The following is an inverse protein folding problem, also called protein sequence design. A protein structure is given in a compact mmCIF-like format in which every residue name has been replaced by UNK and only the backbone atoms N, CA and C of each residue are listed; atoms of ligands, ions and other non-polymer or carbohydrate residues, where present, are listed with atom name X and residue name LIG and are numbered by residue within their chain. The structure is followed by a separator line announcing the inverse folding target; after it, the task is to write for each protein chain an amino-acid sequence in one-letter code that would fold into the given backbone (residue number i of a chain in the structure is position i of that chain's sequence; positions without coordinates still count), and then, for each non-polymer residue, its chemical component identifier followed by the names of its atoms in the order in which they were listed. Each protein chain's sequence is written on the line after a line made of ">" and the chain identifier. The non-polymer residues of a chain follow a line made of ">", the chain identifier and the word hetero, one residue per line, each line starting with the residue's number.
data_IF_855507393906
#
_entry.id   IF_855507393906
#
_cell.length_a   1.000
_cell.length_b   1.000
_cell.length_c   1.000
_cell.angle_alpha   90.00
_cell.angle_beta   90.00
_cell.angle_gamma   90.00
#
_symmetry.space_group_name_H-M   'P 1'
#
loop_
_entity.id
_entity.type
_entity.pdbx_description
1 polymer ?
#
# COMPACT_ATOMS: atom_id res chain seq x y z
N UNK A 1 -3.18 3.28 6.75
CA UNK A 1 -2.06 4.29 6.38
C UNK A 1 -2.45 6.06 7.75
N UNK A 2 -1.00 5.98 7.93
CA UNK A 2 -1.55 7.20 8.77
C UNK A 2 -0.47 8.47 8.22
N UNK A 3 -1.49 9.61 8.22
CA UNK A 3 -1.20 10.93 7.67
C UNK A 3 -0.87 11.43 8.56
N UNK A 4 0.71 12.55 9.20
CA UNK A 4 0.94 13.52 9.48
C UNK A 4 0.34 14.92 8.82
N UNK A 5 0.07 15.76 10.29
CA UNK A 5 -0.63 17.15 9.93
C UNK A 5 0.12 17.78 9.13
N UNK A 6 1.30 17.96 8.80
CA UNK A 6 2.44 18.52 7.81
C UNK A 6 2.22 17.83 6.64
N UNK A 7 2.21 16.84 6.36
CA UNK A 7 1.87 15.84 4.76
C UNK A 7 0.49 16.58 4.70
N UNK A 8 -0.37 16.58 5.40
CA UNK A 8 -2.06 17.00 4.98
C UNK A 8 -1.59 18.60 4.99
N UNK A 9 -1.06 19.29 5.67
CA UNK A 9 -1.06 20.64 4.77
C UNK A 9 -0.29 20.86 4.09
N UNK A 10 0.64 20.14 3.29
CA UNK A 10 1.92 20.27 2.32
C UNK A 10 0.98 19.99 0.79
N UNK A 11 0.40 18.98 1.33
CA UNK A 11 -0.23 17.97 -0.06
C UNK A 11 -1.73 18.06 -0.29
N UNK A 12 -2.37 18.37 0.95
CA UNK A 12 -3.96 18.12 1.15
C UNK A 12 -4.46 16.82 1.17
N UNK A 13 -5.61 16.84 0.34
CA UNK A 13 -6.64 15.55 0.39
C UNK A 13 -6.43 14.16 -0.80
N UNK A 14 -6.37 13.25 -0.39
CA UNK A 14 -7.10 12.22 -1.86
C UNK A 14 -7.51 12.76 -3.27
N UNK A 15 -7.21 12.66 -4.21
CA UNK A 15 -7.58 13.30 -5.51
C UNK A 15 -8.78 12.61 -5.71
N UNK A 16 -10.02 12.67 -4.94
CA UNK A 16 -11.32 11.65 -4.96
C UNK A 16 -11.86 12.19 -6.69
N UNK A 17 -12.14 13.19 -6.82
CA UNK A 17 -12.18 13.75 -8.37
C UNK A 17 -11.49 12.29 -9.63
N UNK A 18 -10.24 12.24 -9.75
CA UNK A 18 -9.38 11.19 -10.43
C UNK A 18 -9.90 9.90 -9.72
N UNK A 19 -9.68 9.67 -8.50
CA UNK A 19 -10.26 7.94 -8.31
C UNK A 19 -11.28 8.07 -7.87
N UNK A 20 -12.25 8.42 -7.38
CA UNK A 20 -13.44 7.99 -7.34
C UNK A 20 -13.58 7.17 -5.91
N UNK A 21 -14.25 6.44 -6.28
CA UNK A 21 -14.30 5.29 -5.12
C UNK A 21 -13.21 4.06 -4.97
N UNK A 22 -11.85 4.50 -5.22
CA UNK A 22 -10.69 4.57 -4.66
C UNK A 22 -9.71 3.57 -5.44
N UNK A 23 -8.78 2.84 -5.48
CA UNK A 23 -7.87 2.20 -6.22
C UNK A 23 -6.98 3.29 -6.79
N UNK A 24 -5.73 3.76 -6.05
CA UNK A 24 -4.75 4.62 -6.77
C UNK A 24 -4.36 5.96 -5.68
N UNK A 25 -5.29 6.23 -5.23
CA UNK A 25 -5.53 7.62 -4.61
C UNK A 25 -4.34 7.44 -3.52
N UNK A 26 -4.38 6.53 -2.58
CA UNK A 26 -3.38 6.08 -1.58
C UNK A 26 -1.73 6.37 -2.30
N UNK A 27 -1.23 5.71 -3.74
CA UNK A 27 -0.44 5.59 -3.87
C UNK A 27 0.01 7.32 -4.64
N UNK A 28 -0.86 7.92 -5.60
CA UNK A 28 -0.94 9.24 -5.68
C UNK A 28 -0.63 9.90 -5.00
N UNK A 29 -1.05 9.95 -3.72
CA UNK A 29 -0.89 10.84 -2.43
C UNK A 29 0.71 10.20 -1.69
N UNK A 30 1.16 9.20 -1.59
CA UNK A 30 2.41 8.98 -1.40
C UNK A 30 3.48 9.55 -2.14
N UNK A 31 2.94 9.39 -3.78
CA UNK A 31 3.89 10.00 -4.69
C UNK A 31 4.14 11.25 -4.42
N UNK A 32 3.11 12.09 -4.49
CA UNK A 32 2.64 14.25 -3.83
C UNK A 32 3.80 14.17 -2.29
N UNK A 33 3.41 13.37 -1.72
CA UNK A 33 4.37 13.61 -0.12
C UNK A 33 5.78 13.52 -0.46
N UNK A 34 6.32 12.20 -1.53
CA UNK A 34 7.77 12.39 -2.09
C UNK A 34 7.90 13.37 -2.25
N UNK A 35 7.40 14.09 -3.55
CA UNK A 35 7.64 15.40 -4.58
C UNK A 35 7.28 16.49 -3.62
N UNK A 36 6.55 16.25 -2.40
CA UNK A 36 6.63 17.64 -1.69
C UNK A 36 7.88 17.68 -0.15
N UNK A 37 8.99 17.21 -0.74
CA UNK A 37 10.02 16.81 -0.14
C UNK A 37 9.67 15.88 1.46
N UNK A 38 8.82 15.16 1.44
CA UNK A 38 8.66 14.65 2.43
C UNK A 38 8.92 12.56 2.56
N UNK A 39 8.57 12.20 3.88
CA UNK A 39 9.01 10.84 4.00
C UNK A 39 7.77 9.67 3.91
N UNK A 40 8.04 8.48 3.26
CA UNK A 40 6.67 7.70 3.46
C UNK A 40 8.03 6.55 4.50
N UNK A 41 7.29 6.25 5.15
CA UNK A 41 8.00 5.62 6.21
C UNK A 41 6.90 4.64 6.67
N UNK A 42 8.09 3.18 6.71
CA UNK A 42 7.39 1.89 6.89
C UNK A 42 7.11 1.77 8.57
N UNK A 43 6.60 1.61 9.16
CA UNK A 43 6.53 1.44 10.73
C UNK A 43 6.71 -0.16 11.44
N UNK A 44 7.79 -0.76 11.90
CA UNK A 44 8.38 -1.78 11.71
C UNK A 44 8.03 -2.64 12.82
N UNK A 45 7.43 -1.89 13.58
CA UNK A 45 6.91 -2.15 15.40
C UNK A 45 5.51 -2.23 15.53
N UNK A 46 4.48 -2.20 14.96
CA UNK A 46 3.31 -2.08 14.38
C UNK A 46 2.93 -3.22 13.24
N UNK A 47 2.18 -4.61 13.54
CA UNK A 47 1.43 -5.28 12.67
C UNK A 47 0.26 -5.40 12.76
N UNK A 48 -0.70 -4.87 11.56
CA UNK A 48 -1.72 -4.99 11.33
C UNK A 48 -2.06 -5.99 10.18
N UNK A 49 -3.02 -7.23 10.61
CA UNK A 49 -3.17 -7.76 9.66
C UNK A 49 -4.28 -7.29 8.75
N UNK A 50 -4.44 -7.79 7.46
CA UNK A 50 -5.87 -7.53 6.47
C UNK A 50 -6.30 -8.71 6.11
N UNK A 51 -7.54 -9.22 6.60
CA UNK A 51 -8.09 -10.46 5.94
C UNK A 51 -8.60 -10.11 4.52
N UNK A 52 -8.96 -10.61 3.53
CA UNK A 52 -9.81 -10.08 2.29
C UNK A 52 -9.87 -8.87 1.81
N UNK A 53 -10.70 -8.39 0.95
CA UNK A 53 -11.65 -7.66 0.48
C UNK A 53 -12.87 -6.92 0.29
N UNK A 54 -12.96 -7.02 1.90
CA UNK A 54 -14.30 -6.48 2.26
C UNK A 54 -15.11 -4.98 2.17
N UNK A 55 -13.79 -3.87 2.37
CA UNK A 55 -14.05 -2.98 1.47
C UNK A 55 -15.09 -2.31 0.53
N UNK A 56 -14.85 -3.33 -0.26
CA UNK A 56 -15.22 -2.73 -1.49
C UNK A 56 -16.67 -4.31 -2.39
N UNK A 57 -16.14 -5.36 -1.47
CA UNK A 57 -16.95 -6.51 -2.10
C UNK A 57 -18.33 -6.78 -2.29
N UNK A 58 -19.36 -5.38 -1.83
CA UNK A 58 -20.60 -5.23 -2.11
C UNK A 58 -20.55 -4.29 -3.45
N UNK A 59 -20.00 -3.41 -3.77
CA UNK A 59 -19.94 -2.41 -4.91
C UNK A 59 -19.16 -3.12 -6.09
N UNK A 60 -18.53 -4.64 -6.05
CA UNK A 60 -18.35 -5.55 -6.97
C UNK A 60 -16.96 -4.34 -7.52
N UNK A 61 -16.37 -3.76 -6.83
CA UNK A 61 -15.36 -2.72 -7.73
C UNK A 61 -13.95 -3.54 -7.00
N UNK A 62 -13.24 -4.06 -8.00
CA UNK A 62 -12.19 -4.74 -8.19
C UNK A 62 -10.97 -3.53 -8.84
N UNK A 63 -9.32 -3.88 -8.52
CA UNK A 63 -8.40 -3.05 -9.41
C UNK A 63 -8.68 -3.81 -10.48
N UNK A 64 -8.38 -2.59 -11.83
CA UNK A 64 -8.24 -3.25 -13.19
C UNK A 64 -7.49 -2.40 -13.53
N UNK A 65 -7.48 -2.20 -14.83
CA UNK A 65 -6.12 -1.91 -15.64
C UNK A 65 -6.53 -0.55 -16.29
N UNK A 66 -7.65 0.37 -16.29
CA UNK A 66 -7.99 1.27 -15.58
C UNK A 66 -7.46 2.39 -15.11
N UNK A 67 -7.85 1.58 -13.61
CA UNK A 67 -7.08 2.57 -12.45
C UNK A 67 -6.17 2.37 -12.66
N UNK A 68 -4.82 1.27 -12.78
CA UNK A 68 -3.47 1.58 -13.11
C UNK A 68 -3.36 2.48 -14.17
N UNK A 69 -3.88 2.90 -15.31
CA UNK A 69 -3.86 4.22 -15.97
C UNK A 69 -4.35 5.28 -15.70
N UNK A 70 -5.07 5.40 -14.42
CA UNK A 70 -5.39 6.74 -13.92
C UNK A 70 -4.36 7.08 -13.04
N UNK A 71 -3.68 5.89 -12.54
CA UNK A 71 -2.52 6.24 -11.09
C UNK A 71 -1.77 7.03 -12.70
N UNK A 72 -1.16 5.73 -13.43
CA UNK A 72 0.14 6.25 -14.07
C UNK A 72 0.24 7.69 -15.47
N UNK A 73 -1.50 8.19 -15.37
CA UNK A 73 -1.54 9.68 -16.03
C UNK A 73 -0.81 10.62 -15.24
N UNK A 74 -0.90 10.45 -13.85
CA UNK A 74 0.09 11.34 -13.08
C UNK A 74 1.27 10.92 -12.46
N UNK A 75 1.43 9.88 -12.30
CA UNK A 75 2.80 9.43 -11.95
C UNK A 75 3.36 8.20 -12.94
N UNK A 76 3.92 8.43 -14.28
CA UNK A 76 4.24 7.63 -15.30
C UNK A 76 5.84 6.44 -14.87
N UNK A 77 6.43 6.75 -14.07
CA UNK A 77 7.50 6.26 -13.24
C UNK A 77 6.94 5.36 -12.23
N UNK A 78 5.83 5.82 -11.77
CA UNK A 78 5.42 5.29 -11.01
C UNK A 78 5.72 3.32 -10.74
N UNK A 79 5.50 2.44 -12.04
CA UNK A 79 5.55 0.80 -12.04
C UNK A 79 7.49 0.84 -11.79
N UNK A 80 8.07 1.61 -12.47
CA UNK A 80 9.33 1.53 -12.22
C UNK A 80 10.37 1.37 -10.99
N UNK A 81 9.79 2.52 -10.32
CA UNK A 81 9.89 2.76 -8.96
C UNK A 81 9.28 1.66 -7.83
N UNK A 82 8.53 1.07 -8.02
CA UNK A 82 7.38 0.37 -7.53
C UNK A 82 8.34 -1.05 -7.18
N UNK A 83 8.12 -1.67 -8.96
CA UNK A 83 9.46 -2.84 -9.16
C UNK A 83 10.81 -2.99 -8.61
N UNK A 84 11.11 -1.69 -8.68
CA UNK A 84 12.67 -1.55 -8.43
C UNK A 84 12.56 -1.55 -6.65
N UNK A 85 12.01 -0.94 -5.56
CA UNK A 85 11.11 -1.46 -4.34
C UNK A 85 11.22 -3.13 -4.37
N UNK A 86 10.34 -3.25 -4.59
CA UNK A 86 10.05 -5.41 -4.93
C UNK A 86 10.94 -5.84 -4.96
N UNK A 87 11.93 -5.78 -6.20
CA UNK A 87 13.02 -6.12 -6.56
C UNK A 87 14.21 -6.21 -5.39
N UNK A 88 14.64 -5.02 -5.18
CA UNK A 88 15.38 -4.84 -3.91
C UNK A 88 14.95 -5.48 -2.51
N UNK A 89 13.64 -5.86 -2.35
CA UNK A 89 12.70 -6.60 -1.12
C UNK A 89 13.43 -6.00 0.47
N UNK A 90 13.91 -4.73 0.52
CA UNK A 90 14.03 -4.28 1.79
C UNK A 90 13.41 -4.72 3.16
N UNK A 91 12.71 -5.04 3.03
CA UNK A 91 11.42 -5.35 4.28
C UNK A 91 11.73 -7.29 4.05
N UNK A 92 12.86 -8.07 3.50
CA UNK A 92 12.90 -9.00 3.24
C UNK A 92 13.03 -10.13 4.83
N UNK A 93 13.93 -9.52 5.58
CA UNK A 93 14.33 -9.77 6.56
C UNK A 93 13.07 -9.81 7.98
N UNK A 94 12.68 -8.34 8.13
CA UNK A 94 11.59 -8.50 8.85
C UNK A 94 10.14 -9.28 8.60
N UNK A 95 10.12 -9.52 7.18
CA UNK A 95 9.04 -10.34 6.93
C UNK A 95 8.83 -11.35 7.41
N UNK A 96 10.39 -11.99 6.73
CA UNK A 96 10.53 -13.76 7.47
C UNK A 96 10.44 -14.15 8.96
N UNK A 97 10.79 -13.03 9.42
CA UNK A 97 10.95 -13.13 11.11
C UNK A 97 9.37 -13.09 11.71
N UNK A 98 8.74 -11.89 10.83
CA UNK A 98 7.07 -11.86 11.17
C UNK A 98 6.17 -13.25 10.95
N UNK A 99 6.82 -13.28 9.67
CA UNK A 99 6.19 -15.38 9.77
C UNK A 99 6.67 -16.49 10.13
N UNK A 100 7.46 -16.30 10.74
CA UNK A 100 8.13 -17.09 11.50
C UNK A 100 7.54 -16.95 13.22
N UNK A 101 7.27 -15.69 13.24
CA UNK A 101 6.36 -15.69 15.12
C UNK A 101 5.13 -16.04 14.93
N UNK A 102 4.24 -16.04 13.66
CA UNK A 102 2.70 -15.76 13.20
C UNK A 102 2.93 -18.10 13.38
N UNK A 103 4.01 -18.44 12.37
CA UNK A 103 4.05 -19.87 12.60
C UNK A 103 4.14 -20.63 13.70
N UNK A 104 4.75 -19.96 14.56
CA UNK A 104 5.14 -20.48 15.96
C UNK A 104 3.59 -20.33 16.92
N UNK A 105 2.77 -19.51 16.85
CA UNK A 105 1.79 -19.05 17.51
C UNK A 105 0.80 -19.43 17.14
N UNK A 106 0.26 -19.52 15.77
CA UNK A 106 -1.18 -19.55 14.81
C UNK A 106 -0.54 -20.22 13.53
N UNK A 107 -0.38 -21.67 13.54
CA UNK A 107 -0.34 -22.29 12.19
C UNK A 107 -0.93 -21.98 11.30
N UNK A 108 -2.09 -22.04 11.30
CA UNK A 108 -3.57 -21.86 10.78
C UNK A 108 -3.64 -20.74 9.84
N UNK A 109 -3.13 -19.76 10.74
CA UNK A 109 -2.93 -18.58 10.16
C UNK A 109 -2.07 -18.04 9.23
N UNK A 110 -1.04 -19.00 9.37
CA UNK A 110 0.17 -18.91 8.85
C UNK A 110 -0.19 -19.42 7.47
N UNK A 111 -0.63 -20.40 7.17
CA UNK A 111 -1.04 -21.60 6.27
C UNK A 111 -2.00 -20.31 5.32
N UNK A 112 -2.91 -19.93 5.95
CA UNK A 112 -3.80 -18.72 5.55
C UNK A 112 -3.14 -17.85 4.90
N UNK A 113 -2.31 -16.76 5.40
CA UNK A 113 -1.27 -16.05 4.84
C UNK A 113 -0.36 -16.08 3.71
N UNK A 114 0.22 -17.31 3.69
CA UNK A 114 1.19 -17.85 2.63
C UNK A 114 0.93 -18.86 1.58
N UNK A 115 -0.36 -19.29 1.59
CA UNK A 115 -1.29 -20.06 0.42
C UNK A 115 -0.78 -21.25 0.74
N UNK A 116 0.02 -21.43 1.71
CA UNK A 116 0.54 -23.46 2.02
C UNK A 116 -0.32 -24.27 2.84
#
# INVERSE_FOLDING_TARGET
>A
MLISKQAKQKVGYFDEQHFGHGYGEENDYSLRVTKAGLLNIVCDNAYVIHLGNESFADLGLQPNAETMQRLLQKHPDYLDEIHGYINADPMKQLRQQMLQLIRNNNNDLYRELTDE
#
